data_IF_461229437887
#
_entry.id   IF_461229437887
#
_cell.length_a   1.000
_cell.length_b   1.000
_cell.length_c   1.000
_cell.angle_alpha   90.00
_cell.angle_beta   90.00
_cell.angle_gamma   90.00
#
_symmetry.space_group_name_H-M   'P 1'
#
loop_
_entity.id
_entity.type
_entity.pdbx_description
1 polymer ?
#
# COMPACT_ATOMS: atom_id res chain seq x y z
N UNK A 1 -0.72 -7.70 -26.97
CA UNK A 1 -0.41 -6.20 -25.65
C UNK A 1 -2.19 -5.88 -25.31
N UNK A 2 -2.04 -6.60 -23.98
CA UNK A 2 -3.26 -6.34 -23.54
C UNK A 2 -3.42 -5.36 -22.03
N UNK A 3 -3.88 -4.05 -22.06
CA UNK A 3 -3.91 -3.54 -20.95
C UNK A 3 -5.24 -3.45 -20.52
N UNK A 4 -5.54 -4.49 -19.64
CA UNK A 4 -6.63 -3.86 -18.68
C UNK A 4 -6.95 -2.82 -17.95
N UNK A 5 -7.65 -1.69 -18.30
CA UNK A 5 -7.70 -0.43 -17.95
C UNK A 5 -9.04 -0.81 -16.94
N UNK A 6 -8.95 -0.67 -15.66
CA UNK A 6 -9.47 0.22 -14.71
C UNK A 6 -9.85 0.98 -13.55
N UNK A 7 -10.83 1.65 -14.15
CA UNK A 7 -11.21 2.76 -13.03
C UNK A 7 -11.62 2.85 -12.19
N UNK A 8 -10.99 3.42 -10.80
CA UNK A 8 -11.83 4.14 -9.54
C UNK A 8 -12.25 5.11 -9.33
N UNK A 9 -13.52 5.59 -9.52
CA UNK A 9 -13.54 7.02 -8.93
C UNK A 9 -13.24 7.56 -7.51
N UNK A 10 -12.60 8.36 -7.78
CA UNK A 10 -11.91 9.14 -6.53
C UNK A 10 -13.35 10.04 -5.92
N UNK A 11 -13.25 10.44 -4.64
CA UNK A 11 -14.76 11.09 -4.57
C UNK A 11 -14.33 12.47 -3.51
N UNK A 12 -13.16 12.52 -4.17
CA UNK A 12 -12.94 13.93 -3.38
C UNK A 12 -12.45 14.88 -4.21
N UNK A 13 -12.64 15.86 -4.60
CA UNK A 13 -12.79 16.97 -5.93
C UNK A 13 -12.67 18.14 -5.31
N UNK A 14 -12.37 18.35 -3.72
CA UNK A 14 -12.58 20.42 -3.08
C UNK A 14 -11.04 20.03 -2.59
N UNK A 15 -10.15 20.01 -1.79
CA UNK A 15 -9.08 19.88 -1.46
C UNK A 15 -7.67 19.33 -2.58
N UNK A 16 -6.83 20.48 -2.12
CA UNK A 16 -6.14 20.60 -2.84
C UNK A 16 -4.88 19.21 -2.13
N UNK A 17 -4.74 18.47 -3.45
CA UNK A 17 -3.61 17.71 -3.74
C UNK A 17 -3.56 16.79 -2.39
N UNK A 18 -4.77 15.64 -2.22
CA UNK A 18 -4.17 14.82 -1.31
C UNK A 18 -2.89 13.40 -1.88
N UNK A 19 -2.00 12.93 -1.46
CA UNK A 19 -0.99 11.72 -1.93
C UNK A 19 -1.28 11.13 -0.94
N UNK A 20 -2.96 10.35 -1.48
CA UNK A 20 -3.03 8.58 -0.54
C UNK A 20 -2.14 7.90 -1.02
N UNK A 21 -1.42 7.22 0.49
CA UNK A 21 -0.91 5.91 0.60
C UNK A 21 -1.39 4.71 0.60
N UNK A 22 -1.35 4.24 -0.31
CA UNK A 22 -1.69 2.37 0.49
C UNK A 22 -0.80 1.58 0.47
N UNK A 23 -1.49 0.73 1.31
CA UNK A 23 -0.68 -0.18 2.36
C UNK A 23 -1.14 -1.04 2.09
N UNK A 24 -0.19 -2.24 1.04
CA UNK A 24 -1.07 -3.45 0.57
C UNK A 24 -0.06 -4.70 1.34
N UNK A 25 -0.54 -5.73 1.92
CA UNK A 25 -0.25 -6.43 2.22
C UNK A 25 -0.46 -7.80 1.41
N UNK A 26 1.07 -8.53 0.80
CA UNK A 26 0.87 -8.70 0.56
C UNK A 26 0.52 -10.87 0.40
N UNK A 27 0.63 -10.75 1.73
CA UNK A 27 -0.20 -12.20 2.29
C UNK A 27 -1.81 -12.69 2.18
N UNK A 28 -2.40 -11.27 3.08
CA UNK A 28 -3.85 -11.36 3.21
C UNK A 28 -4.54 -10.34 2.22
N UNK A 29 -3.58 -9.81 1.43
CA UNK A 29 -4.51 -9.05 0.11
C UNK A 29 -4.89 -7.97 0.70
N UNK A 30 -4.76 -7.34 2.05
CA UNK A 30 -5.25 -6.40 3.21
C UNK A 30 -5.18 -5.47 2.30
N UNK A 31 -5.88 -3.96 2.09
CA UNK A 31 -5.63 -2.83 1.59
C UNK A 31 -5.97 -1.84 2.44
N UNK A 32 -4.72 -1.06 3.26
CA UNK A 32 -5.34 0.29 4.04
C UNK A 32 -4.56 1.46 3.25
N UNK A 33 -6.01 2.25 2.82
CA UNK A 33 -5.86 3.81 2.56
C UNK A 33 -5.36 4.36 4.06
N UNK A 34 -4.41 5.80 3.95
CA UNK A 34 -3.83 6.36 4.83
C UNK A 34 -3.49 7.86 4.20
N UNK A 35 -3.99 9.23 4.59
CA UNK A 35 -3.73 9.97 4.56
C UNK A 35 -1.90 10.55 4.88
N UNK A 36 -1.16 10.72 3.52
CA UNK A 36 0.16 11.27 4.34
C UNK A 36 0.49 12.67 4.60
N UNK A 37 0.36 13.04 5.76
CA UNK A 37 0.81 14.00 5.72
C UNK A 37 2.37 14.67 5.42
N UNK A 38 2.71 14.98 4.42
CA UNK A 38 4.12 15.42 4.40
C UNK A 38 5.24 14.26 3.46
N UNK A 39 4.33 13.48 2.96
CA UNK A 39 5.09 12.69 1.95
C UNK A 39 4.94 13.27 0.69
N UNK A 40 3.82 14.18 0.59
CA UNK A 40 3.61 15.00 -0.89
C UNK A 40 4.68 16.31 -0.59
N UNK A 41 4.84 17.53 0.24
CA UNK A 41 5.65 17.67 0.31
C UNK A 41 6.90 17.36 -0.16
N UNK A 42 7.87 16.19 0.62
CA UNK A 42 8.88 15.51 -0.13
C UNK A 42 8.64 15.41 -1.92
N UNK A 43 7.72 14.92 -2.39
CA UNK A 43 7.80 14.46 -3.19
C UNK A 43 7.47 15.52 -4.40
N UNK A 44 6.62 16.55 -4.16
CA UNK A 44 6.58 18.13 -4.93
C UNK A 44 7.86 18.36 -4.86
N UNK A 45 8.66 18.59 -3.75
CA UNK A 45 10.57 19.16 -3.74
C UNK A 45 10.91 18.20 -4.78
N UNK A 46 11.22 17.01 -4.56
CA UNK A 46 11.87 16.47 -5.28
C UNK A 46 11.73 16.30 -6.79
N UNK A 47 10.46 16.89 -7.11
CA UNK A 47 9.95 17.06 -8.47
C UNK A 47 10.47 18.25 -9.13
N UNK A 48 10.50 18.92 -8.08
CA UNK A 48 11.18 21.04 -8.52
C UNK A 48 12.20 20.52 -8.71
N UNK A 49 13.10 20.15 -8.35
CA UNK A 49 14.27 20.08 -8.15
C UNK A 49 14.82 19.22 -9.48
N UNK A 50 14.07 18.36 -9.94
CA UNK A 50 13.93 17.71 -10.88
C UNK A 50 13.73 18.03 -12.33
N UNK A 51 13.20 19.34 -11.86
CA UNK A 51 12.06 20.33 -13.17
C UNK A 51 11.12 19.28 -13.70
N UNK A 52 10.44 18.87 -12.86
CA UNK A 52 9.65 17.63 -13.09
C UNK A 52 8.04 18.34 -12.46
N UNK A 53 6.91 18.36 -13.45
CA UNK A 53 5.39 18.96 -12.99
C UNK A 53 4.96 17.73 -12.22
N UNK A 54 4.84 17.54 -11.15
CA UNK A 54 4.10 16.69 -10.69
C UNK A 54 2.39 17.04 -10.43
N UNK A 55 2.07 16.18 -10.97
CA UNK A 55 0.20 16.55 -11.07
C UNK A 55 -0.59 15.53 -10.21
N UNK A 56 -0.32 14.50 -10.05
CA UNK A 56 -0.99 13.24 -8.84
C UNK A 56 0.70 12.51 -8.09
N UNK A 57 0.20 12.17 -7.43
CA UNK A 57 1.40 10.90 -6.80
C UNK A 57 0.16 9.81 -6.09
N UNK A 58 0.51 8.96 -6.14
CA UNK A 58 0.07 7.73 -5.27
C UNK A 58 1.51 6.90 -5.22
N UNK A 59 1.39 6.30 -3.65
CA UNK A 59 2.09 5.93 -2.73
C UNK A 59 1.87 5.02 -2.30
N UNK A 60 2.48 3.46 -3.15
CA UNK A 60 2.07 2.28 -2.64
C UNK A 60 3.12 1.40 -2.30
N UNK A 61 2.61 0.85 -0.72
CA UNK A 61 3.53 0.47 0.25
C UNK A 61 2.99 -1.28 0.10
N UNK A 62 4.08 -1.93 -0.36
CA UNK A 62 4.19 -3.76 -0.14
C UNK A 62 4.84 -4.37 1.28
N UNK A 63 3.75 -4.73 1.60
CA UNK A 63 4.24 -5.49 2.94
C UNK A 63 3.60 -6.34 4.09
N UNK A 64 3.88 -6.07 4.75
CA UNK A 64 2.57 -7.80 6.03
C UNK A 64 1.99 -6.49 6.61
N UNK A 65 0.19 -6.75 7.07
CA UNK A 65 -0.07 -6.39 8.33
C UNK A 65 0.22 -6.55 9.28
N UNK A 66 -0.30 -6.60 10.29
CA UNK A 66 -0.14 -6.54 11.86
C UNK A 66 -0.02 -7.83 12.23
N UNK A 67 -1.47 -8.17 11.40
CA UNK A 67 -1.37 -10.11 12.31
C UNK A 67 -0.85 -10.80 11.20
N UNK A 68 -0.41 -10.47 9.93
CA UNK A 68 0.30 -11.07 9.08
C UNK A 68 1.74 -11.25 9.40
N UNK A 69 1.97 -10.49 9.99
CA UNK A 69 3.32 -9.80 10.73
C UNK A 69 3.63 -11.31 11.64
N UNK A 70 2.57 -11.28 12.59
CA UNK A 70 2.37 -12.55 13.81
C UNK A 70 2.94 -13.65 13.11
N UNK A 71 1.97 -13.73 12.22
CA UNK A 71 1.53 -15.43 11.62
C UNK A 71 3.12 -15.61 11.05
N UNK A 72 3.85 -14.55 10.61
CA UNK A 72 4.90 -14.93 9.88
C UNK A 72 6.38 -14.96 11.08
N UNK A 73 5.54 -14.68 12.04
CA UNK A 73 6.82 -14.70 13.36
C UNK A 73 6.87 -15.78 14.09
N UNK A 74 5.32 -16.66 13.27
CA UNK A 74 5.14 -18.61 14.46
C UNK A 74 5.74 -19.01 14.07
N UNK A 75 7.27 -19.08 14.37
CA UNK A 75 7.95 -20.37 13.43
C UNK A 75 8.03 -21.32 14.03
N UNK A 76 6.63 -21.94 14.79
CA UNK A 76 6.38 -23.19 15.57
C UNK A 76 5.05 -23.76 14.78
N UNK A 77 5.13 -24.83 13.92
CA UNK A 77 3.83 -25.38 12.88
C UNK A 77 3.37 -26.17 13.94
N UNK A 78 3.02 -26.30 15.34
CA UNK A 78 1.92 -26.83 15.65
C UNK A 78 1.11 -26.26 16.61
N UNK A 79 0.15 -26.21 16.72
CA UNK A 79 -0.80 -25.26 17.69
C UNK A 79 -0.97 -23.82 18.00
N UNK A 80 -0.93 -22.83 16.68
CA UNK A 80 -0.71 -21.71 16.78
C UNK A 80 -2.33 -21.47 16.57
N UNK A 81 -3.17 -21.56 17.44
CA UNK A 81 -5.31 -21.65 17.52
C UNK A 81 -5.77 -20.18 17.01
N UNK A 82 -5.01 -19.10 17.47
CA UNK A 82 -4.90 -17.87 17.49
C UNK A 82 -4.80 -16.95 15.80
N UNK A 83 -4.47 -17.73 14.81
CA UNK A 83 -4.37 -16.97 13.47
C UNK A 83 -4.10 -18.28 12.54
N UNK A 84 -4.57 -17.87 11.23
CA UNK A 84 -4.55 -18.56 9.95
C UNK A 84 -3.43 -18.97 9.47
N UNK A 85 -2.58 -19.88 8.98
CA UNK A 85 -1.81 -19.95 8.54
C UNK A 85 -2.16 -20.57 6.95
N UNK A 86 -3.34 -20.78 7.06
CA UNK A 86 -4.21 -20.96 5.35
C UNK A 86 -3.72 -20.49 4.50
N UNK A 87 -3.83 -18.82 4.77
CA UNK A 87 -3.05 -18.20 3.72
C UNK A 87 -1.39 -18.50 3.48
N UNK A 88 -1.55 -18.86 2.21
CA UNK A 88 0.04 -19.34 1.61
C UNK A 88 0.63 -17.91 0.63
N UNK A 89 1.55 -17.51 1.86
CA UNK A 89 2.06 -16.57 0.57
C UNK A 89 3.17 -16.47 -0.10
N UNK A 90 2.71 -16.59 -1.88
CA UNK A 90 3.08 -16.72 -3.19
C UNK A 90 4.64 -16.13 -3.39
N UNK A 91 5.53 -16.67 -2.52
CA UNK A 91 6.48 -16.27 -3.05
C UNK A 91 6.85 -16.44 -4.27
N UNK A 92 7.29 -15.57 -5.39
CA UNK A 92 7.50 -15.38 -6.18
C UNK A 92 8.96 -15.75 -6.71
#
# INVERSE_FOLDING_TARGET
>A
MESANSYVLCHHFEQPMHTSALFICDRCGQVTERTTEGVEETLQKLAQEAGFALRHSVVEAHGLCAGCVEVEACDSKHDCAEHDHSIAIKKK
#
